data_IF_959288202573
#
_entry.id   IF_959288202573
#
_cell.length_a   1.000
_cell.length_b   1.000
_cell.length_c   1.000
_cell.angle_alpha   90.00
_cell.angle_beta   90.00
_cell.angle_gamma   90.00
#
_symmetry.space_group_name_H-M   'P 1'
#
loop_
_entity.id
_entity.type
_entity.pdbx_description
1 polymer ?
#
# COMPACT_ATOMS: atom_id res chain seq x y z
N UNK A 1 54.07 41.69 15.14
CA UNK A 1 52.90 41.45 15.90
C UNK A 1 52.74 40.56 14.91
N UNK A 2 52.38 39.41 14.70
CA UNK A 2 51.79 38.97 13.25
C UNK A 2 50.46 38.07 13.89
N UNK A 3 49.40 38.55 13.79
CA UNK A 3 48.48 37.65 14.42
C UNK A 3 47.89 36.42 13.20
N UNK A 4 48.28 35.43 13.81
CA UNK A 4 47.27 34.24 13.26
C UNK A 4 45.96 34.04 13.16
N UNK A 5 45.30 34.09 11.91
CA UNK A 5 43.58 34.02 11.99
C UNK A 5 43.73 32.48 12.11
N UNK A 6 42.70 31.88 12.94
CA UNK A 6 42.24 30.52 13.35
C UNK A 6 41.21 30.38 12.21
N UNK A 7 41.07 29.53 11.37
CA UNK A 7 39.89 29.11 10.29
C UNK A 7 39.65 28.14 10.64
N UNK A 8 38.09 28.53 11.23
CA UNK A 8 37.50 27.80 11.82
C UNK A 8 36.75 27.05 10.57
N UNK A 9 36.93 25.66 10.34
CA UNK A 9 36.00 24.98 9.67
C UNK A 9 35.10 24.48 9.83
N UNK A 10 33.43 25.19 9.25
CA UNK A 10 32.40 24.59 9.94
C UNK A 10 32.27 23.55 9.25
N UNK A 11 31.84 21.96 9.92
CA UNK A 11 31.39 20.68 9.03
C UNK A 11 30.06 20.91 8.89
N UNK A 12 29.22 21.39 7.89
CA UNK A 12 27.69 21.00 7.73
C UNK A 12 27.52 19.50 7.53
N UNK A 13 27.22 18.61 8.95
CA UNK A 13 26.62 17.82 8.38
C UNK A 13 25.36 18.09 7.51
N UNK A 14 25.34 17.46 6.44
CA UNK A 14 23.69 16.98 5.87
C UNK A 14 23.58 15.55 6.37
N UNK A 15 22.77 16.18 7.13
CA UNK A 15 21.51 14.97 8.10
C UNK A 15 20.43 14.39 6.76
N UNK A 16 20.80 13.36 5.99
CA UNK A 16 20.11 12.69 4.56
C UNK A 16 19.47 11.75 5.62
N UNK A 17 18.02 13.41 5.53
CA UNK A 17 16.64 12.37 6.44
C UNK A 17 16.43 11.22 4.78
N UNK A 18 16.79 10.53 5.64
CA UNK A 18 16.06 9.36 4.02
C UNK A 18 14.49 9.29 4.48
N UNK A 19 14.37 9.62 3.98
CA UNK A 19 12.56 9.83 3.55
C UNK A 19 12.44 8.72 2.99
N UNK A 20 11.94 7.04 3.54
CA UNK A 20 11.65 6.11 2.82
C UNK A 20 10.28 6.42 1.71
N UNK A 21 10.97 6.41 0.52
CA UNK A 21 10.10 6.60 -0.27
C UNK A 21 9.38 5.23 -0.69
N UNK A 22 7.87 5.15 -0.82
CA UNK A 22 7.06 4.31 -1.20
C UNK A 22 7.63 3.79 -2.11
N UNK A 23 7.62 2.42 -2.66
CA UNK A 23 8.00 2.09 -3.40
C UNK A 23 6.62 1.59 -4.55
N UNK A 24 6.65 2.49 -5.63
CA UNK A 24 5.67 2.49 -7.07
C UNK A 24 5.60 1.87 -7.49
N UNK A 25 6.82 1.49 -8.34
CA UNK A 25 7.44 0.74 -8.95
C UNK A 25 8.49 -0.27 -8.72
N UNK A 26 8.46 -1.31 -9.43
CA UNK A 26 9.05 -2.23 -9.01
C UNK A 26 10.65 -2.23 -9.89
N UNK A 27 11.97 -2.60 -9.74
CA UNK A 27 13.10 -2.43 -10.16
C UNK A 27 13.24 -3.52 -11.23
N UNK A 28 13.68 -3.27 -12.21
CA UNK A 28 13.83 -4.53 -13.14
C UNK A 28 14.29 -5.61 -12.69
N UNK A 29 15.67 -6.05 -11.54
CA UNK A 29 15.96 -6.58 -11.12
C UNK A 29 15.39 -8.04 -10.18
N UNK A 30 13.95 -6.74 -9.67
CA UNK A 30 12.78 -7.89 -8.53
C UNK A 30 11.91 -8.73 -10.05
N UNK A 31 12.03 -8.38 -11.45
CA UNK A 31 11.12 -8.89 -12.30
C UNK A 31 12.19 -10.15 -12.62
N UNK A 32 13.31 -10.13 -12.85
CA UNK A 32 14.16 -11.20 -12.71
C UNK A 32 14.40 -12.46 -11.84
N UNK A 33 14.03 -11.61 -10.55
CA UNK A 33 14.27 -12.87 -9.63
C UNK A 33 13.22 -13.49 -9.29
N UNK A 34 11.77 -12.66 -9.67
CA UNK A 34 10.76 -13.29 -9.38
C UNK A 34 9.62 -13.26 -10.80
N UNK A 35 10.07 -13.93 -11.92
CA UNK A 35 9.27 -13.35 -13.11
C UNK A 35 7.72 -12.97 -13.02
N UNK A 36 6.53 -13.96 -12.40
CA UNK A 36 5.37 -13.71 -11.74
C UNK A 36 4.82 -12.73 -11.47
N UNK A 37 5.87 -11.83 -11.21
CA UNK A 37 5.73 -10.10 -10.75
C UNK A 37 5.52 -9.35 -12.14
N UNK A 38 5.27 -9.95 -13.37
CA UNK A 38 5.30 -9.37 -14.50
C UNK A 38 3.49 -9.47 -15.04
N UNK A 39 2.90 -10.48 -14.27
CA UNK A 39 1.79 -10.71 -14.15
C UNK A 39 0.79 -10.58 -13.43
N UNK A 40 1.55 -10.07 -12.38
CA UNK A 40 0.59 -9.12 -11.10
C UNK A 40 0.55 -7.89 -10.93
N UNK A 41 -1.03 -7.47 -10.47
CA UNK A 41 -1.14 -6.43 -10.25
C UNK A 41 -2.03 -5.75 -8.91
N UNK A 42 -1.92 -4.45 -8.77
CA UNK A 42 -2.57 -4.14 -7.67
C UNK A 42 -2.46 -4.74 -6.24
N UNK A 43 -0.87 -4.86 -6.31
CA UNK A 43 -0.11 -5.32 -4.80
C UNK A 43 0.32 -4.03 -4.12
N UNK A 44 0.79 -4.80 -3.07
CA UNK A 44 1.38 -3.75 -1.70
C UNK A 44 2.80 -3.80 -1.81
N UNK A 45 4.19 -2.77 -1.79
CA UNK A 45 5.13 -3.01 -1.69
C UNK A 45 5.93 -2.00 -0.36
N UNK A 46 6.47 -2.97 0.24
CA UNK A 46 7.70 -2.93 1.55
C UNK A 46 9.30 -2.65 1.10
N UNK A 47 9.87 -1.74 1.21
CA UNK A 47 11.21 -1.99 0.89
C UNK A 47 12.20 -1.79 2.71
N UNK A 48 12.36 -2.94 3.16
CA UNK A 48 13.78 -2.92 4.22
C UNK A 48 14.98 -3.40 3.81
N UNK A 49 16.05 -2.10 3.54
CA UNK A 49 17.19 -2.35 2.97
C UNK A 49 17.11 -3.32 1.86
N UNK A 50 18.26 -4.23 1.45
CA UNK A 50 18.19 -4.81 0.04
C UNK A 50 16.82 -6.09 0.22
N UNK A 51 15.69 -5.51 0.66
CA UNK A 51 14.76 -6.51 0.61
C UNK A 51 13.66 -5.94 0.28
N UNK A 52 12.74 -6.38 -0.56
CA UNK A 52 11.60 -5.90 -1.02
C UNK A 52 10.34 -7.05 -0.47
N UNK A 53 9.35 -6.47 0.16
CA UNK A 53 8.33 -7.52 0.39
C UNK A 53 7.01 -6.94 -0.07
N UNK A 54 6.12 -7.84 -0.89
CA UNK A 54 5.02 -7.68 -1.78
C UNK A 54 3.96 -8.81 -0.83
N UNK A 55 3.13 -7.71 -0.88
CA UNK A 55 1.60 -8.20 -0.50
C UNK A 55 0.83 -7.82 -1.56
N UNK A 56 -0.28 -8.92 -1.32
CA UNK A 56 -2.05 -9.02 -1.85
C UNK A 56 -1.71 -8.98 -3.74
N UNK A 57 -2.21 -8.34 -4.16
CA UNK A 57 -2.61 -7.94 -5.79
C UNK A 57 -3.12 -9.44 -6.32
N UNK A 58 -2.90 -9.39 -7.62
CA UNK A 58 -3.60 -10.32 -8.49
C UNK A 58 -2.72 -11.12 -9.10
N UNK A 59 -2.66 -12.37 -9.70
CA UNK A 59 -1.76 -12.90 -10.75
C UNK A 59 -2.79 -12.99 -11.81
N UNK A 60 -2.72 -12.48 -12.91
CA UNK A 60 -3.00 -12.78 -14.37
C UNK A 60 -2.76 -13.78 -14.63
N UNK A 61 -3.62 -15.07 -15.24
CA UNK A 61 -3.26 -16.91 -15.95
C UNK A 61 -3.89 -16.14 -17.23
N UNK A 62 -2.67 -15.81 -18.43
CA UNK A 62 -2.67 -15.48 -19.82
C UNK A 62 -2.81 -17.54 -20.33
N UNK A 63 -3.60 -17.54 -20.17
CA UNK A 63 -3.87 -18.84 -20.88
C UNK A 63 -4.26 -18.73 -22.51
N UNK A 64 -3.38 -19.24 -23.49
CA UNK A 64 -3.83 -18.61 -24.90
C UNK A 64 -4.40 -19.82 -25.49
N UNK A 65 -6.12 -19.26 -24.87
CA UNK A 65 -7.38 -20.08 -25.44
C UNK A 65 -8.40 -19.37 -24.25
N UNK A 66 -9.07 -17.54 -24.70
CA UNK A 66 -10.09 -17.88 -24.26
C UNK A 66 -10.73 -17.29 -23.00
N UNK A 67 -10.66 -16.87 -22.09
CA UNK A 67 -10.36 -16.13 -20.69
C UNK A 67 -9.11 -15.82 -19.79
N UNK A 68 -8.76 -14.28 -19.53
CA UNK A 68 -7.67 -13.98 -18.30
C UNK A 68 -8.62 -14.43 -17.11
N UNK A 69 -7.89 -14.97 -16.43
CA UNK A 69 -8.66 -15.12 -14.54
C UNK A 69 -7.53 -14.54 -13.85
N UNK A 70 -7.74 -13.67 -13.21
CA UNK A 70 -7.40 -13.19 -12.41
C UNK A 70 -6.97 -14.24 -10.32
N UNK A 71 -6.41 -14.37 -10.17
CA UNK A 71 -6.01 -15.38 -8.73
C UNK A 71 -5.19 -14.74 -7.80
N UNK A 72 -6.27 -14.51 -6.72
CA UNK A 72 -5.12 -13.82 -5.72
C UNK A 72 -3.77 -14.03 -5.37
N UNK A 73 -3.00 -13.61 -4.93
CA UNK A 73 -2.12 -13.65 -4.62
C UNK A 73 -2.06 -13.83 -2.86
N UNK A 74 -1.60 -15.41 -2.44
CA UNK A 74 -2.03 -16.09 -1.34
C UNK A 74 -0.61 -15.94 -0.38
N UNK A 75 0.57 -15.24 -0.93
CA UNK A 75 2.12 -15.17 -0.37
C UNK A 75 2.26 -13.34 0.03
N UNK A 76 3.10 -13.67 1.10
CA UNK A 76 4.39 -12.79 1.09
C UNK A 76 5.13 -13.39 0.00
N UNK A 77 5.39 -12.43 -1.12
CA UNK A 77 6.81 -12.44 -1.71
C UNK A 77 8.07 -11.70 -0.99
N UNK A 78 9.03 -12.41 -0.80
CA UNK A 78 10.42 -11.53 -0.63
C UNK A 78 11.52 -11.60 -2.10
N UNK A 79 11.72 -10.67 -1.90
CA UNK A 79 13.10 -10.35 -3.09
C UNK A 79 14.34 -10.08 -2.04
N UNK A 80 15.22 -10.74 -2.02
CA UNK A 80 16.46 -10.49 -1.80
C UNK A 80 17.88 -10.45 -2.55
N UNK A 81 18.04 -8.96 -2.69
CA UNK A 81 19.30 -8.66 -3.85
C UNK A 81 20.73 -8.48 -3.50
N UNK A 82 20.82 -8.88 -2.22
CA UNK A 82 22.08 -9.03 -1.94
C UNK A 82 22.33 -10.72 -2.01
N UNK A 83 21.50 -11.64 -2.11
CA UNK A 83 21.53 -12.99 -2.18
C UNK A 83 21.42 -13.42 -3.74
N UNK A 84 20.48 -12.46 -4.23
CA UNK A 84 20.42 -12.56 -5.63
C UNK A 84 19.30 -13.74 -5.80
N UNK A 85 18.31 -13.77 -5.28
CA UNK A 85 17.04 -14.77 -4.57
C UNK A 85 15.52 -14.22 -4.44
N UNK A 86 14.22 -14.87 -4.40
CA UNK A 86 13.21 -14.65 -4.17
C UNK A 86 12.63 -16.04 -3.46
N UNK A 87 11.84 -15.48 -2.73
CA UNK A 87 11.22 -16.49 -1.93
C UNK A 87 9.63 -16.41 -1.69
N UNK A 88 8.60 -16.93 -1.32
CA UNK A 88 7.30 -17.47 -0.82
C UNK A 88 7.31 -17.51 0.39
N UNK A 89 6.37 -17.05 1.16
CA UNK A 89 5.84 -17.16 2.44
C UNK A 89 4.30 -17.42 2.49
N UNK A 90 3.91 -18.48 2.19
CA UNK A 90 2.16 -18.44 2.08
C UNK A 90 1.57 -17.99 3.40
N UNK A 91 0.66 -17.44 3.44
CA UNK A 91 0.18 -16.72 4.05
C UNK A 91 -1.16 -17.41 4.99
N UNK A 92 -1.02 -18.60 4.22
CA UNK A 92 -1.64 -19.87 4.95
C UNK A 92 -1.60 -19.36 6.34
N UNK A 93 -0.24 -19.18 7.32
CA UNK A 93 0.11 -19.32 8.30
C UNK A 93 -0.97 -17.97 8.94
N UNK A 94 -1.28 -17.02 8.20
CA UNK A 94 -2.17 -15.82 8.60
C UNK A 94 -3.28 -16.23 9.53
N UNK A 95 -3.93 -16.06 10.42
CA UNK A 95 -5.35 -16.06 10.89
C UNK A 95 -6.43 -15.28 10.50
N UNK A 96 -7.18 -15.68 10.12
CA UNK A 96 -8.65 -14.96 9.77
C UNK A 96 -8.92 -13.97 9.25
N UNK A 97 -9.18 -12.91 9.78
CA UNK A 97 -9.22 -11.31 9.05
C UNK A 97 -8.18 -10.50 8.06
N UNK A 98 -7.13 -11.53 8.98
CA UNK A 98 -5.65 -10.43 8.48
C UNK A 98 -5.42 -11.14 7.07
N UNK A 99 -5.25 -12.38 6.78
CA UNK A 99 -5.28 -13.21 6.01
C UNK A 99 -5.91 -12.93 5.03
N UNK A 100 -7.11 -12.89 5.03
CA UNK A 100 -8.11 -12.51 4.10
C UNK A 100 -7.86 -11.29 3.50
N UNK A 101 -7.72 -10.02 4.26
CA UNK A 101 -6.94 -8.35 3.55
C UNK A 101 -5.62 -8.73 2.77
N UNK A 102 -4.96 -9.78 3.56
CA UNK A 102 -3.41 -9.66 2.55
C UNK A 102 -3.68 -10.73 1.46
N UNK A 103 -4.81 -11.41 1.54
CA UNK A 103 -5.09 -11.67 -0.23
C UNK A 103 -5.27 -10.85 -0.82
N UNK A 104 -6.25 -9.14 -0.75
CA UNK A 104 -6.60 -8.67 -1.39
C UNK A 104 -5.92 -7.87 -2.42
N UNK A 105 -6.19 -7.67 -3.58
CA UNK A 105 -6.12 -6.44 -4.56
C UNK A 105 -6.21 -4.96 -4.71
N UNK A 106 -5.52 -4.42 -5.11
CA UNK A 106 -5.60 -2.72 -5.14
C UNK A 106 -5.42 -2.19 -3.41
N UNK A 107 -4.97 -2.60 -3.03
CA UNK A 107 -4.48 -1.96 -1.59
C UNK A 107 -4.04 -0.68 -1.71
N UNK A 108 -4.35 0.37 -1.11
CA UNK A 108 -3.55 1.56 -0.67
C UNK A 108 -2.37 1.24 -0.01
N UNK A 109 -1.40 1.80 -0.16
CA UNK A 109 -0.33 1.50 0.88
C UNK A 109 0.62 2.92 1.11
N UNK A 110 1.58 3.17 1.89
CA UNK A 110 2.59 3.75 1.83
C UNK A 110 3.35 3.12 3.20
N UNK A 111 4.68 3.58 3.31
CA UNK A 111 5.90 3.33 3.56
C UNK A 111 6.13 4.84 4.41
N UNK A 112 5.84 4.73 6.24
CA UNK A 112 6.65 5.83 6.66
C UNK A 112 7.75 4.85 7.49
N UNK A 113 8.72 5.46 7.34
CA UNK A 113 10.52 4.40 7.97
C UNK A 113 10.31 3.14 7.42
N UNK A 114 10.31 2.42 8.93
CA UNK A 114 10.07 0.84 9.07
C UNK A 114 8.84 0.49 8.89
N UNK A 115 7.86 1.26 8.88
CA UNK A 115 6.70 0.83 8.90
C UNK A 115 6.35 0.65 7.61
N UNK A 116 5.11 -0.10 7.03
CA UNK A 116 4.24 -0.36 5.82
C UNK A 116 2.75 -0.43 5.99
N UNK A 117 1.79 0.70 5.71
CA UNK A 117 0.17 0.53 6.32
C UNK A 117 -0.12 0.20 5.16
N UNK A 118 -0.70 -0.28 5.31
CA UNK A 118 -1.74 -1.20 4.22
C UNK A 118 -3.51 -0.94 4.11
N UNK A 119 -3.87 -0.25 3.23
CA UNK A 119 -5.27 0.23 3.88
C UNK A 119 -6.44 -0.67 2.68
N UNK A 120 -7.41 -0.95 3.08
CA UNK A 120 -8.86 -1.94 2.27
C UNK A 120 -8.22 -2.48 1.82
N UNK A 121 -8.44 -3.10 0.07
CA UNK A 121 -8.46 -3.76 -0.95
C UNK A 121 -9.68 -4.50 -1.26
N UNK A 122 -9.68 -5.36 -2.26
CA UNK A 122 -10.96 -5.91 -2.38
C UNK A 122 -10.56 -7.59 -2.75
N UNK A 123 -11.32 -8.45 -1.96
CA UNK A 123 -11.04 -9.67 -2.11
C UNK A 123 -12.08 -10.65 -1.45
N UNK A 124 -12.18 -11.87 -1.68
CA UNK A 124 -12.86 -12.75 -0.59
C UNK A 124 -12.68 -12.88 0.44
N UNK A 125 -13.81 -12.75 1.37
CA UNK A 125 -14.14 -12.81 2.81
C UNK A 125 -14.51 -14.18 2.68
N UNK A 126 -13.72 -14.80 3.34
CA UNK A 126 -14.01 -16.09 3.66
C UNK A 126 -15.46 -16.26 5.45
N UNK A 127 -14.88 -15.56 6.08
CA UNK A 127 -15.61 -15.07 6.81
C UNK A 127 -17.08 -14.62 6.68
N UNK A 128 -17.68 -13.61 5.72
CA UNK A 128 -18.63 -13.28 4.88
C UNK A 128 -19.25 -13.64 4.02
N UNK A 129 -18.05 -15.16 3.35
CA UNK A 129 -19.05 -15.87 2.43
C UNK A 129 -19.11 -14.78 0.84
N UNK A 130 -17.93 -13.69 0.86
CA UNK A 130 -18.27 -12.54 0.19
C UNK A 130 -17.33 -12.43 -0.34
N UNK A 131 -17.39 -11.44 -2.06
CA UNK A 131 -16.13 -10.75 -2.12
C UNK A 131 -16.78 -8.97 -1.11
N UNK A 132 -15.93 -8.69 -0.83
CA UNK A 132 -15.92 -7.36 -0.09
C UNK A 132 -14.66 -6.48 -0.34
N UNK A 133 -15.00 -4.92 -0.24
CA UNK A 133 -14.05 -4.19 -0.09
C UNK A 133 -13.46 -4.38 1.44
N UNK A 134 -12.72 -4.19 1.85
CA UNK A 134 -12.23 -5.37 3.00
C UNK A 134 -11.90 -3.78 4.22
N UNK A 135 -12.40 -3.15 5.38
CA UNK A 135 -12.67 -2.26 5.89
C UNK A 135 -11.18 -1.93 7.18
N UNK A 136 -10.05 -2.68 6.68
CA UNK A 136 -8.95 -2.39 7.37
C UNK A 136 -7.31 -1.82 7.04
N UNK A 137 -7.47 -1.09 8.21
CA UNK A 137 -5.96 -0.61 7.66
C UNK A 137 -5.02 -1.70 8.86
N UNK A 138 -4.05 -2.10 8.19
CA UNK A 138 -2.66 -2.99 8.89
C UNK A 138 -1.55 -2.44 8.82
N UNK A 139 -0.81 -1.69 9.71
CA UNK A 139 0.33 -2.01 9.74
C UNK A 139 1.50 -2.52 9.86
N UNK A 140 2.38 -2.45 9.03
CA UNK A 140 3.61 -3.89 9.12
C UNK A 140 4.64 -3.21 9.61
N UNK A 141 5.36 -3.79 10.77
CA UNK A 141 7.00 -3.77 11.06
C UNK A 141 8.22 -4.38 9.83
N UNK A 142 7.93 -3.79 8.91
CA UNK A 142 8.89 -4.34 8.11
C UNK A 142 10.38 -5.25 8.21
N UNK A 143 11.27 -4.74 9.59
CA UNK A 143 12.14 -4.97 10.11
C UNK A 143 12.27 -5.95 10.95
N UNK A 144 11.16 -6.22 11.75
CA UNK A 144 10.77 -7.21 12.41
C UNK A 144 10.15 -8.59 11.50
N UNK A 145 9.51 -8.08 10.16
CA UNK A 145 9.12 -8.82 9.29
C UNK A 145 10.04 -9.34 8.21
N UNK A 146 11.12 -8.83 7.93
CA UNK A 146 12.23 -9.38 7.14
C UNK A 146 12.54 -10.69 8.10
N UNK A 147 13.33 -9.91 9.16
CA UNK A 147 13.65 -10.87 9.98
C UNK A 147 13.49 -12.12 10.66
N UNK A 148 11.53 -12.20 10.98
CA UNK A 148 10.76 -13.61 11.07
C UNK A 148 11.47 -14.59 9.69
N UNK A 149 10.76 -13.68 8.69
CA UNK A 149 10.81 -14.28 7.50
C UNK A 149 12.31 -15.15 7.12
N UNK A 150 13.34 -14.15 7.49
CA UNK A 150 14.94 -15.14 6.96
C UNK A 150 15.14 -16.36 8.18
N UNK A 151 14.70 -16.24 9.19
CA UNK A 151 14.61 -17.09 10.49
C UNK A 151 13.34 -18.29 10.40
N UNK A 152 12.33 -18.36 9.31
CA UNK A 152 11.63 -19.38 9.02
C UNK A 152 10.69 -19.28 10.26
N UNK A 153 10.24 -18.11 10.91
CA UNK A 153 9.25 -17.33 11.72
C UNK A 153 7.95 -16.92 11.21
N UNK A 154 6.88 -17.35 11.86
CA UNK A 154 5.55 -16.70 11.44
C UNK A 154 5.91 -15.34 11.63
N UNK A 155 5.25 -14.52 10.71
CA UNK A 155 5.53 -12.74 10.85
C UNK A 155 4.11 -11.79 11.67
N UNK A 156 3.66 -12.74 11.48
CA UNK A 156 2.06 -12.32 11.86
C UNK A 156 2.22 -11.48 13.47
N UNK A 157 2.99 -11.67 14.28
CA UNK A 157 3.24 -10.85 15.68
C UNK A 157 3.71 -9.40 14.82
N UNK A 158 3.81 -8.98 14.14
CA UNK A 158 4.81 -7.53 13.34
C UNK A 158 3.75 -6.91 12.64
N UNK A 159 2.17 -7.48 12.98
CA UNK A 159 1.32 -6.73 11.50
C UNK A 159 -0.28 -6.71 12.97
N UNK A 160 -0.31 -5.61 12.66
CA UNK A 160 -1.33 -4.83 13.63
C UNK A 160 -2.78 -4.04 12.76
N UNK A 161 -3.91 -4.62 12.91
CA UNK A 161 -5.00 -4.65 12.13
C UNK A 161 -6.09 -3.58 12.99
N UNK A 162 -6.24 -2.67 12.43
CA UNK A 162 -7.82 -1.99 12.71
C UNK A 162 -9.10 -2.26 11.58
N UNK A 163 -9.77 -2.73 12.35
CA UNK A 163 -11.06 -2.17 11.54
C UNK A 163 -11.46 -1.11 11.55
N UNK A 164 -12.26 -0.29 10.44
CA UNK A 164 -12.68 1.04 10.24
C UNK A 164 -13.37 1.22 8.81
N UNK A 165 -14.59 1.11 9.03
CA UNK A 165 -15.02 1.20 7.79
C UNK A 165 -15.00 2.09 6.89
N UNK A 166 -14.59 3.58 7.58
CA UNK A 166 -13.90 4.44 6.40
C UNK A 166 -12.85 3.95 5.49
N UNK A 167 -11.90 3.15 5.84
CA UNK A 167 -10.98 2.34 4.83
C UNK A 167 -11.33 1.30 4.06
N UNK A 168 -12.83 1.09 3.88
CA UNK A 168 -12.98 0.30 2.69
C UNK A 168 -13.00 1.03 1.61
N UNK A 169 -11.96 0.98 1.17
CA UNK A 169 -11.25 1.15 -0.40
C UNK A 169 -10.75 0.35 -0.99
N UNK A 170 -10.43 0.62 -2.47
CA UNK A 170 -9.61 0.04 -3.13
C UNK A 170 -9.08 0.85 -4.44
N UNK A 171 -7.90 0.64 -4.63
CA UNK A 171 -7.83 1.43 -6.06
C UNK A 171 -7.58 2.93 -6.31
N UNK A 172 -7.21 2.92 -4.67
CA UNK A 172 -6.72 4.73 -4.21
C UNK A 172 -5.29 4.65 -4.41
N UNK A 173 -4.98 6.26 -4.50
CA UNK A 173 -3.47 6.45 -4.75
C UNK A 173 -3.58 7.07 -3.47
N UNK A 174 -2.39 6.28 -2.62
CA UNK A 174 -2.27 7.32 -1.03
C UNK A 174 -1.23 8.04 -0.99
N UNK A 175 -0.99 9.13 -0.31
CA UNK A 175 0.14 9.43 -0.05
C UNK A 175 0.64 10.48 1.17
N UNK A 176 1.77 10.58 2.28
CA UNK A 176 1.55 11.41 3.16
C UNK A 176 2.66 12.56 3.23
N UNK A 177 2.24 14.01 3.65
CA UNK A 177 2.90 14.81 3.66
C UNK A 177 3.76 15.40 4.94
N UNK A 178 3.62 14.26 6.01
CA UNK A 178 4.68 14.62 7.03
C UNK A 178 3.70 15.10 8.42
N UNK A 179 2.37 15.04 8.26
CA UNK A 179 1.50 15.59 9.36
C UNK A 179 0.38 14.36 9.35
N UNK A 180 -0.32 14.31 7.54
CA UNK A 180 -1.45 13.81 7.70
C UNK A 180 -1.22 12.78 6.37
N UNK A 181 -2.30 11.81 6.22
CA UNK A 181 -2.19 10.75 5.04
C UNK A 181 -3.69 11.74 4.32
N UNK A 182 -3.35 11.41 3.16
CA UNK A 182 -4.21 11.30 1.99
C UNK A 182 -4.23 10.25 0.94
N UNK A 183 -5.77 10.14 0.55
CA UNK A 183 -5.79 9.30 -0.05
C UNK A 183 -6.95 9.75 -1.51
N UNK A 184 -6.86 9.56 -2.85
CA UNK A 184 -7.93 9.96 -3.89
C UNK A 184 -8.09 8.94 -4.74
N UNK A 185 -9.25 9.10 -5.36
CA UNK A 185 -9.75 8.15 -6.52
C UNK A 185 -9.74 6.83 -5.67
N UNK A 186 -10.09 5.68 -6.42
CA UNK A 186 -10.58 4.76 -5.68
C UNK A 186 -12.02 4.25 -5.70
N UNK A 187 -12.16 3.36 -5.34
CA UNK A 187 -13.85 2.66 -5.20
C UNK A 187 -14.06 1.63 -4.23
N UNK A 188 -15.22 1.47 -3.85
CA UNK A 188 -15.57 0.13 -3.15
C UNK A 188 -16.54 -0.62 -3.81
N UNK A 189 -16.41 -1.75 -3.36
CA UNK A 189 -17.52 -2.85 -4.32
C UNK A 189 -17.87 -3.77 -3.29
N UNK A 190 -18.91 -4.84 -3.42
CA UNK A 190 -19.15 -5.96 -3.19
C UNK A 190 -19.40 -7.16 -4.11
N UNK A 191 -19.74 -8.28 -4.24
CA UNK A 191 -20.19 -9.14 -4.90
C UNK A 191 -21.53 -10.13 -4.68
N UNK A 192 -22.57 -9.96 -4.81
CA UNK A 192 -23.27 -10.94 -3.82
C UNK A 192 -23.52 -12.09 -4.73
N UNK A 193 -23.74 -13.49 -4.27
CA UNK A 193 -23.82 -14.55 -4.64
C UNK A 193 -22.50 -15.33 -5.20
N UNK A 194 -21.31 -14.86 -5.04
CA UNK A 194 -20.25 -15.11 -6.00
C UNK A 194 -20.25 -16.11 -6.65
N UNK A 195 -20.51 -17.65 -6.25
CA UNK A 195 -20.77 -18.72 -6.96
C UNK A 195 -21.86 -18.92 -7.44
N UNK A 196 -22.66 -18.37 -7.89
CA UNK A 196 -24.24 -18.26 -8.77
C UNK A 196 -23.37 -18.12 -10.13
N UNK A 197 -24.61 -18.70 -11.19
CA UNK A 197 -24.52 -18.46 -12.28
C UNK A 197 -24.42 -17.12 -12.82
N UNK A 198 -25.18 -16.27 -11.64
CA UNK A 198 -25.66 -14.54 -11.98
C UNK A 198 -24.78 -13.83 -11.26
N UNK A 199 -23.55 -13.67 -10.76
CA UNK A 199 -23.29 -13.01 -9.58
C UNK A 199 -23.44 -11.54 -9.31
N UNK A 200 -23.88 -11.01 -8.67
CA UNK A 200 -24.49 -9.57 -8.63
C UNK A 200 -22.98 -8.84 -8.19
N UNK A 201 -22.38 -7.85 -8.88
CA UNK A 201 -21.18 -6.86 -8.88
C UNK A 201 -21.59 -5.49 -8.93
N UNK A 202 -21.82 -4.84 -7.07
CA UNK A 202 -22.20 -4.00 -7.06
C UNK A 202 -20.69 -2.69 -6.64
N UNK A 203 -20.59 -1.78 -7.46
CA UNK A 203 -19.55 -1.26 -7.40
C UNK A 203 -19.93 0.52 -6.82
N UNK A 204 -19.09 1.10 -6.00
CA UNK A 204 -19.10 2.31 -6.05
C UNK A 204 -17.86 3.34 -6.15
N UNK A 205 -18.03 4.26 -7.16
CA UNK A 205 -16.82 4.93 -7.35
C UNK A 205 -16.39 6.18 -6.14
N UNK A 206 -15.30 6.17 -6.42
CA UNK A 206 -14.70 7.65 -5.54
C UNK A 206 -14.19 8.59 -6.78
N UNK A 207 -14.49 8.10 -7.69
CA UNK A 207 -13.58 9.06 -8.68
C UNK A 207 -13.37 10.40 -8.71
N UNK A 208 -12.86 11.19 -8.58
CA UNK A 208 -12.85 12.92 -7.95
C UNK A 208 -13.54 12.99 -6.61
N UNK A 209 -12.80 11.93 -5.59
CA UNK A 209 -13.42 12.34 -4.25
C UNK A 209 -11.79 11.93 -3.61
N UNK A 210 -11.59 13.20 -2.31
CA UNK A 210 -10.29 12.57 -1.85
C UNK A 210 -10.20 12.78 -0.31
N UNK A 211 -10.09 12.13 0.29
CA UNK A 211 -9.65 11.88 1.49
C UNK A 211 -8.47 12.13 2.36
N UNK A 212 -8.74 12.84 3.45
CA UNK A 212 -7.66 13.21 4.65
C UNK A 212 -8.03 12.49 6.51
N UNK A 213 -6.68 12.26 6.34
CA UNK A 213 -6.94 11.43 7.85
C UNK A 213 -5.41 11.31 8.49
N UNK A 214 -5.06 11.23 10.16
CA UNK A 214 -3.73 11.05 10.42
C UNK A 214 -4.43 9.42 11.35
N UNK A 215 -2.93 8.72 11.23
CA UNK A 215 -2.66 7.13 11.88
C UNK A 215 -2.02 7.63 13.25
N UNK A 216 -2.94 7.51 14.03
CA UNK A 216 -2.35 7.65 16.12
C UNK A 216 -1.82 6.23 15.91
N UNK A 217 -1.22 6.46 17.16
CA UNK A 217 -0.56 5.09 18.31
C UNK A 217 0.33 4.45 17.42
N UNK A 218 0.67 3.56 17.80
CA UNK A 218 1.56 2.18 17.59
C UNK A 218 1.25 0.76 17.98
N UNK A 219 1.33 -0.08 17.00
CA UNK A 219 0.49 -1.56 17.64
C UNK A 219 -0.91 -2.13 17.98
N UNK A 220 -1.09 -2.18 18.34
CA UNK A 220 -2.09 -2.51 19.23
C UNK A 220 -3.08 -1.19 19.13
N UNK A 221 -2.57 -0.10 19.61
CA UNK A 221 -3.21 1.26 19.83
C UNK A 221 -3.24 2.33 18.40
N UNK A 222 -3.28 1.59 17.47
CA UNK A 222 -3.37 2.22 16.18
C UNK A 222 -4.85 2.71 16.09
N UNK A 223 -5.29 3.83 15.82
CA UNK A 223 -6.36 4.62 15.66
C UNK A 223 -6.11 5.71 14.01
N UNK A 224 -7.73 5.51 13.80
CA UNK A 224 -7.42 6.50 12.83
C UNK A 224 -8.20 8.13 13.33
N UNK A 225 -7.63 9.50 13.46
CA UNK A 225 -8.31 10.77 13.78
C UNK A 225 -7.98 11.50 12.59
N UNK A 226 -9.03 12.45 12.75
CA UNK A 226 -9.26 13.90 12.01
C UNK A 226 -9.33 13.22 10.11
N UNK A 227 -10.59 12.47 10.53
CA UNK A 227 -10.91 12.08 8.98
C UNK A 227 -11.61 12.94 8.09
N UNK A 228 -11.56 13.19 6.85
CA UNK A 228 -12.36 14.25 6.23
C UNK A 228 -12.60 13.58 5.23
N UNK A 229 -13.57 13.90 4.39
CA UNK A 229 -13.60 13.55 2.87
C UNK A 229 -14.40 14.96 2.14
N UNK A 230 -13.48 14.57 1.20
CA UNK A 230 -13.83 16.20 0.27
C UNK A 230 -14.18 15.91 -0.99
N UNK A 231 -15.60 16.78 -1.63
CA UNK A 231 -15.80 16.31 -2.89
C UNK A 231 -15.60 17.76 -3.89
N UNK A 232 -15.42 18.10 -3.17
CA UNK A 232 -14.77 19.91 -3.97
C UNK A 232 -13.07 19.79 -4.07
N UNK A 233 -12.94 19.08 -5.46
CA UNK A 233 -11.40 19.22 -5.63
C UNK A 233 -10.34 20.51 -5.50
N UNK A 234 -10.84 21.67 -5.94
CA UNK A 234 -10.36 22.83 -5.89
C UNK A 234 -10.37 23.24 -5.09
N UNK A 235 -11.90 23.37 -4.08
CA UNK A 235 -11.50 23.70 -2.59
C UNK A 235 -10.40 23.33 -1.89
N UNK A 236 -10.14 21.50 -2.70
CA UNK A 236 -9.15 20.69 -1.64
C UNK A 236 -8.17 21.55 -2.04
N UNK A 237 -7.51 21.45 -3.44
CA UNK A 237 -5.97 21.77 -3.68
C UNK A 237 -5.93 23.69 -2.97
N UNK A 238 -6.55 23.85 -2.91
CA UNK A 238 -6.59 25.57 -2.29
C UNK A 238 -6.35 25.18 -1.26
N UNK A 239 -6.93 24.31 -0.40
CA UNK A 239 -6.39 24.54 1.05
C UNK A 239 -5.58 23.98 1.67
N UNK A 240 -5.15 22.77 1.01
CA UNK A 240 -3.99 22.47 1.24
C UNK A 240 -2.27 23.03 -0.04
N UNK A 241 -2.53 23.66 -0.76
CA UNK A 241 -1.53 24.14 -1.66
C UNK A 241 -0.05 23.49 -1.49
N UNK A 242 0.93 23.84 -1.39
CA UNK A 242 1.89 23.11 -0.96
C UNK A 242 2.46 22.27 0.07
N UNK A 243 1.42 21.99 0.52
CA UNK A 243 1.41 20.57 1.15
C UNK A 243 0.89 19.60 0.81
N UNK A 244 0.18 19.27 -0.32
CA UNK A 244 -0.05 18.30 -1.42
C UNK A 244 1.31 17.53 -1.06
N UNK A 245 1.41 16.21 -0.88
CA UNK A 245 2.29 15.12 -1.19
C UNK A 245 2.41 14.85 -2.99
N UNK A 246 3.41 14.38 -3.51
CA UNK A 246 3.68 14.20 -4.81
C UNK A 246 2.72 13.55 -5.82
N UNK A 247 2.42 12.35 -5.39
CA UNK A 247 1.34 11.65 -5.78
C UNK A 247 -0.17 11.58 -5.88
N UNK A 248 -0.45 12.79 -4.98
CA UNK A 248 -1.87 13.04 -4.68
C UNK A 248 -2.05 14.33 -5.81
N UNK A 249 -0.60 15.23 -5.94
CA UNK A 249 -0.57 16.56 -7.21
C UNK A 249 -0.77 15.95 -8.31
N UNK A 250 -0.37 14.70 -8.74
CA UNK A 250 -0.42 13.51 -9.89
C UNK A 250 -2.18 13.73 -10.64
N UNK A 251 -2.14 13.01 -9.73
CA UNK A 251 -3.30 12.76 -9.54
C UNK A 251 -4.54 14.01 -9.93
N UNK A 252 -4.34 14.78 -9.13
CA UNK A 252 -5.19 15.85 -9.50
C UNK A 252 -5.34 16.05 -10.69
N UNK A 253 -3.50 16.63 -11.22
CA UNK A 253 -3.29 16.95 -12.49
C UNK A 253 -4.16 16.23 -13.79
N UNK A 254 -3.88 14.53 -13.85
CA UNK A 254 -4.74 13.47 -14.69
C UNK A 254 -6.39 14.14 -14.97
N UNK A 255 -6.86 13.96 -13.62
CA UNK A 255 -8.11 14.76 -13.59
C UNK A 255 -8.73 15.80 -13.93
N UNK A 256 -7.83 16.72 -13.92
CA UNK A 256 -8.32 18.05 -15.17
C UNK A 256 -8.11 17.86 -16.30
N UNK A 257 -6.83 17.12 -16.80
CA UNK A 257 -7.00 16.95 -18.09
C UNK A 257 -8.07 15.81 -18.44
N UNK A 258 -8.46 15.04 -17.91
CA UNK A 258 -9.24 14.11 -18.27
C UNK A 258 -10.95 15.26 -18.44
N UNK A 259 -11.02 16.24 -17.95
CA UNK A 259 -11.91 17.12 -17.72
C UNK A 259 -12.21 17.75 -19.01
N UNK A 260 -10.83 17.99 -19.53
CA UNK A 260 -10.79 19.06 -20.96
C UNK A 260 -10.84 18.45 -22.06
N UNK A 261 -10.84 16.93 -22.37
CA UNK A 261 -11.53 16.22 -23.75
C UNK A 261 -12.89 16.04 -23.66
#
# INVERSE_FOLDING_TARGET
MNRSIALATILFLIMSNAFAQTVRELPPKAYELYPTLQDMYGYAVGKQGDYLLIFGGSIRSDVPQQYSQDFPNLDILMIDFKRKRAAAYTSGNLNGLLREQMSATGMAYYQEGSTLYLLGGYGFSETNGQFITFPYLTAIDLEATVTALLEGKNPVANFYQLCDERMAIFDATMDYNGEEFFLINGKSAYKLDPFSDTPVYVEQPFAGQARTFRIKGKKEGLEIAQFQTWYDLEGFRDHYGALLPEAIERELQLLQEEQVE
#
